data_IF_853165471407
#
_entry.id   IF_853165471407
#
_cell.length_a   1.000
_cell.length_b   1.000
_cell.length_c   1.000
_cell.angle_alpha   90.00
_cell.angle_beta   90.00
_cell.angle_gamma   90.00
#
_symmetry.space_group_name_H-M   'P 1'
#
loop_
_entity.id
_entity.type
_entity.pdbx_description
1 polymer ?
#
# COMPACT_ATOMS: atom_id res chain seq x y z
N UNK A 1 -17.42 9.37 65.16
CA UNK A 1 -15.76 10.43 66.52
C UNK A 1 -14.71 9.91 66.10
N UNK A 2 -14.15 11.22 65.62
CA UNK A 2 -12.40 11.44 65.48
C UNK A 2 -12.16 11.11 67.06
N UNK A 3 -10.64 10.88 67.48
CA UNK A 3 -9.69 11.78 66.83
C UNK A 3 -8.53 10.82 66.50
N UNK A 4 -7.55 10.65 65.75
CA UNK A 4 -6.55 11.68 65.55
C UNK A 4 -4.98 11.75 66.42
N UNK A 5 -4.32 11.18 66.36
CA UNK A 5 -2.52 12.05 65.98
C UNK A 5 -1.78 11.73 67.16
N UNK A 6 -0.37 11.45 67.14
CA UNK A 6 0.82 11.68 67.32
C UNK A 6 1.97 11.09 66.45
N UNK A 7 2.83 11.78 64.87
CA UNK A 7 3.79 11.89 65.18
C UNK A 7 4.31 11.84 66.11
N UNK A 8 5.91 11.13 65.66
CA UNK A 8 7.09 11.78 65.11
C UNK A 8 8.05 12.71 65.67
N UNK A 9 8.98 12.00 66.45
CA UNK A 9 10.21 12.82 66.56
C UNK A 9 11.71 11.47 65.99
N UNK A 10 12.46 11.69 65.33
CA UNK A 10 13.75 12.73 65.07
C UNK A 10 14.54 12.84 66.56
N UNK A 11 15.90 12.36 66.15
CA UNK A 11 16.83 12.51 65.25
C UNK A 11 17.93 11.75 65.80
N UNK A 12 18.99 11.55 64.56
CA UNK A 12 20.20 11.46 64.03
C UNK A 12 21.33 11.16 65.12
N UNK A 13 22.28 10.42 64.82
CA UNK A 13 23.96 10.85 65.45
C UNK A 13 24.66 9.74 64.65
N UNK A 14 25.32 10.26 63.67
CA UNK A 14 26.44 9.98 63.08
C UNK A 14 27.32 9.26 63.45
N UNK A 15 28.60 8.51 62.79
CA UNK A 15 29.81 7.68 62.81
C UNK A 15 30.29 7.20 61.68
N UNK A 16 30.66 7.10 60.15
CA UNK A 16 31.93 7.59 59.89
C UNK A 16 32.92 6.36 60.01
N UNK A 17 33.20 6.15 58.95
CA UNK A 17 35.08 6.09 57.84
C UNK A 17 35.10 4.48 58.12
N UNK A 18 35.67 3.88 56.33
CA UNK A 18 36.75 3.19 55.70
C UNK A 18 36.00 2.37 54.98
N UNK A 19 36.11 2.34 54.11
CA UNK A 19 37.06 1.89 52.45
C UNK A 19 37.43 0.24 53.49
N UNK A 20 37.17 -0.98 52.17
CA UNK A 20 37.21 -0.99 50.94
C UNK A 20 37.02 -2.50 50.61
N UNK A 21 36.95 -2.92 49.13
CA UNK A 21 37.41 -3.62 48.64
C UNK A 21 36.09 -4.81 48.60
N UNK A 22 34.90 -4.63 47.07
CA UNK A 22 34.98 -6.30 45.93
C UNK A 22 34.22 -7.47 46.49
N UNK A 23 33.22 -7.24 45.48
CA UNK A 23 32.77 -8.52 44.22
C UNK A 23 31.80 -8.53 44.08
N UNK A 24 31.55 -9.08 42.78
CA UNK A 24 30.58 -8.50 42.03
C UNK A 24 28.77 -9.25 42.20
N UNK A 25 27.73 -8.83 41.19
CA UNK A 25 26.96 -9.53 40.92
C UNK A 25 25.29 -9.49 40.90
N UNK A 26 24.55 -8.90 39.87
CA UNK A 26 23.76 -8.93 39.10
C UNK A 26 22.79 -8.04 39.27
N UNK A 27 22.30 -6.32 39.74
CA UNK A 27 21.62 -5.94 39.30
C UNK A 27 20.81 -5.46 37.95
N UNK A 28 19.51 -6.16 37.99
CA UNK A 28 18.76 -5.89 36.87
C UNK A 28 17.62 -4.81 37.04
N UNK A 29 17.52 -4.13 36.41
CA UNK A 29 16.70 -2.56 36.33
C UNK A 29 15.83 -3.00 35.74
N UNK A 30 14.36 -2.71 35.68
CA UNK A 30 13.50 -3.06 34.49
C UNK A 30 13.16 -1.97 33.52
N UNK A 31 13.96 -1.65 32.81
CA UNK A 31 13.61 -0.46 31.59
C UNK A 31 12.09 -0.93 30.87
N UNK A 32 11.31 -0.07 30.75
CA UNK A 32 10.03 0.04 30.50
C UNK A 32 10.13 -0.69 28.84
N UNK A 33 9.28 -1.39 28.38
CA UNK A 33 9.38 -1.60 26.96
C UNK A 33 8.65 -0.30 25.89
N UNK A 34 9.65 0.25 25.71
CA UNK A 34 9.28 0.92 24.17
C UNK A 34 8.78 0.20 23.16
N UNK A 35 7.46 0.03 22.90
CA UNK A 35 6.54 -0.44 22.03
C UNK A 35 7.57 0.07 20.64
N UNK A 36 8.60 -0.64 20.17
CA UNK A 36 8.65 -0.93 18.77
C UNK A 36 8.09 -2.10 18.19
N UNK A 37 7.36 -1.66 17.45
CA UNK A 37 6.19 -2.99 17.01
C UNK A 37 6.96 -3.92 15.84
N UNK A 38 7.56 -5.02 16.67
CA UNK A 38 8.57 -5.98 16.07
C UNK A 38 7.92 -5.93 14.42
N UNK A 39 9.33 -5.66 13.59
CA UNK A 39 9.43 -5.91 12.48
C UNK A 39 10.05 -7.13 12.41
N UNK A 40 9.49 -8.06 12.23
CA UNK A 40 10.23 -9.29 11.76
C UNK A 40 9.40 -10.20 10.63
N UNK A 41 9.85 -9.93 9.05
CA UNK A 41 10.48 -10.21 7.95
C UNK A 41 11.35 -10.03 7.99
N UNK A 42 12.74 -10.78 7.90
CA UNK A 42 14.18 -10.63 7.76
C UNK A 42 14.48 -9.98 5.75
N UNK A 43 15.00 -8.96 6.04
CA UNK A 43 15.74 -8.83 4.79
C UNK A 43 17.03 -9.23 4.45
N UNK A 44 17.55 -9.80 3.51
CA UNK A 44 17.13 -9.72 2.43
C UNK A 44 15.17 -9.84 1.95
N UNK A 45 14.79 -9.38 0.84
CA UNK A 45 13.46 -10.23 0.35
C UNK A 45 13.66 -9.92 -1.28
N UNK A 46 13.12 -11.13 -1.75
CA UNK A 46 13.49 -10.89 -3.16
C UNK A 46 11.85 -11.39 -3.92
N UNK A 47 11.75 -10.09 -4.99
CA UNK A 47 10.23 -9.93 -5.45
C UNK A 47 10.44 -10.63 -6.74
N UNK A 48 9.63 -11.43 -7.37
CA UNK A 48 9.43 -11.78 -8.94
C UNK A 48 8.57 -11.08 -9.46
N UNK A 49 9.13 -10.44 -10.61
CA UNK A 49 8.20 -9.38 -11.15
C UNK A 49 8.64 -9.31 -13.33
N UNK A 50 7.73 -8.62 -13.75
CA UNK A 50 7.43 -8.94 -15.42
C UNK A 50 9.21 -8.73 -16.26
N UNK A 51 9.61 -8.07 -15.23
CA UNK A 51 11.21 -8.05 -15.61
C UNK A 51 12.06 -8.62 -14.96
N UNK A 52 11.97 -9.56 -14.43
CA UNK A 52 13.00 -10.66 -13.17
C UNK A 52 12.56 -10.85 -11.91
N UNK A 53 13.85 -10.52 -11.11
CA UNK A 53 13.34 -10.47 -9.77
C UNK A 53 14.54 -9.25 -9.35
N UNK A 54 14.13 -8.53 -8.27
CA UNK A 54 14.36 -7.54 -7.23
C UNK A 54 14.74 -8.17 -5.89
N UNK A 55 16.23 -8.00 -5.87
CA UNK A 55 16.51 -8.20 -4.08
C UNK A 55 15.81 -6.75 -3.78
N UNK A 56 15.39 -6.48 -2.52
CA UNK A 56 15.21 -5.28 -1.26
C UNK A 56 16.25 -5.85 -0.52
N UNK A 57 17.65 -5.10 -0.03
CA UNK A 57 18.47 -5.70 0.56
C UNK A 57 18.43 -5.41 2.02
N UNK A 58 17.53 -4.24 2.27
CA UNK A 58 17.01 -3.62 3.74
C UNK A 58 15.76 -2.80 3.95
N UNK A 59 15.55 -2.51 4.79
CA UNK A 59 14.02 -1.82 5.04
C UNK A 59 14.94 -0.27 4.31
N UNK A 60 13.51 -0.37 3.44
CA UNK A 60 13.81 0.93 2.84
C UNK A 60 13.21 1.98 3.19
N UNK A 61 13.74 3.53 3.46
CA UNK A 61 13.87 4.78 3.95
C UNK A 61 13.41 5.84 3.11
N UNK A 62 13.65 5.14 1.64
CA UNK A 62 13.37 6.70 0.43
C UNK A 62 12.34 5.76 -0.75
N UNK A 63 11.27 5.46 -0.46
CA UNK A 63 10.35 4.76 -1.84
C UNK A 63 10.03 6.04 -2.49
N UNK A 64 10.20 5.76 -3.40
CA UNK A 64 9.66 6.32 -4.71
C UNK A 64 8.36 5.50 -5.44
N UNK A 65 7.25 5.98 -5.58
CA UNK A 65 6.14 5.45 -6.16
C UNK A 65 6.15 5.78 -7.99
N UNK A 66 6.26 5.13 -8.96
CA UNK A 66 6.22 5.14 -10.46
C UNK A 66 4.90 4.88 -11.20
N UNK A 67 4.30 4.13 -10.35
CA UNK A 67 3.39 3.54 -10.47
C UNK A 67 1.62 4.36 -10.05
N UNK A 68 0.51 3.77 -10.01
CA UNK A 68 -0.26 5.21 -9.87
C UNK A 68 -1.21 4.67 -8.32
N UNK A 69 -1.08 3.52 -7.43
CA UNK A 69 -1.80 3.64 -6.30
C UNK A 69 -0.76 3.10 -5.10
N UNK A 70 0.28 2.72 -5.70
CA UNK A 70 0.95 1.89 -4.00
C UNK A 70 0.84 2.65 -3.30
N UNK A 71 1.12 4.33 -3.38
CA UNK A 71 1.04 5.29 -1.83
C UNK A 71 0.19 5.03 -0.96
N UNK A 72 -1.55 4.45 -1.68
CA UNK A 72 -2.39 3.95 -0.03
C UNK A 72 -1.67 2.49 0.29
N UNK A 73 -1.40 1.60 -0.14
CA UNK A 73 -0.89 0.49 0.48
C UNK A 73 0.03 0.87 1.41
N UNK A 74 1.22 1.89 1.01
CA UNK A 74 2.39 1.99 1.87
C UNK A 74 1.44 2.97 3.32
N UNK A 75 0.78 3.71 2.79
CA UNK A 75 0.60 4.77 4.05
C UNK A 75 -0.81 3.76 4.85
N UNK A 76 -1.34 2.30 4.68
CA UNK A 76 -2.39 1.65 5.24
C UNK A 76 -1.12 0.92 6.13
N UNK A 77 0.20 0.47 6.23
CA UNK A 77 1.48 -0.15 6.86
C UNK A 77 1.99 0.69 7.62
N UNK A 78 1.59 2.40 7.52
CA UNK A 78 2.76 3.48 8.04
C UNK A 78 3.91 3.80 7.79
N UNK A 79 4.30 3.40 6.52
CA UNK A 79 5.17 4.06 5.63
C UNK A 79 4.90 5.35 4.70
N UNK A 80 5.63 6.13 4.64
CA UNK A 80 5.26 7.61 3.65
C UNK A 80 6.30 7.55 2.75
N UNK A 81 5.84 7.60 1.53
CA UNK A 81 7.11 7.57 0.39
C UNK A 81 7.25 8.92 0.06
N UNK A 82 8.15 9.19 -0.55
CA UNK A 82 9.40 10.28 -0.81
C UNK A 82 8.25 11.11 -1.78
N UNK A 83 7.88 10.46 -2.57
CA UNK A 83 7.15 10.92 -4.38
C UNK A 83 6.41 9.57 -4.72
N UNK A 84 5.15 10.01 -5.10
CA UNK A 84 4.31 9.59 -5.78
C UNK A 84 3.93 10.15 -7.23
N UNK A 85 3.20 9.33 -7.99
CA UNK A 85 2.69 9.79 -9.31
C UNK A 85 1.13 10.33 -9.45
N UNK A 86 1.37 11.66 -10.06
CA UNK A 86 0.01 11.97 -10.27
C UNK A 86 -0.51 11.22 -11.09
N UNK A 87 -1.98 10.41 -11.37
CA UNK A 87 -3.10 9.87 -11.61
C UNK A 87 -4.44 10.61 -11.77
N UNK A 88 -5.26 11.10 -10.95
CA UNK A 88 -5.92 12.02 -11.00
C UNK A 88 -6.16 13.10 -10.28
N UNK A 89 -7.18 14.04 -10.29
CA UNK A 89 -7.47 14.77 -9.81
C UNK A 89 -6.49 16.28 -8.36
N UNK A 90 -5.34 15.88 -9.11
CA UNK A 90 -4.65 16.79 -8.42
C UNK A 90 -4.44 17.10 -7.25
N UNK A 91 -4.40 15.57 -6.07
CA UNK A 91 -4.29 16.18 -4.82
C UNK A 91 -2.96 16.41 -4.17
N UNK A 92 -2.80 17.17 -3.15
CA UNK A 92 -1.41 17.45 -3.03
C UNK A 92 -1.13 16.25 -2.33
N UNK A 93 0.00 15.74 -3.01
CA UNK A 93 1.17 14.82 -2.36
C UNK A 93 0.73 13.35 -3.53
N UNK A 94 -0.25 13.73 -4.21
CA UNK A 94 -1.60 12.57 -4.49
C UNK A 94 -1.91 11.84 -3.43
N UNK A 95 -2.32 12.32 -2.65
CA UNK A 95 -3.29 11.49 -1.05
C UNK A 95 -4.39 11.80 -1.33
N UNK A 96 -5.18 11.04 -1.29
CA UNK A 96 -7.17 11.35 -0.85
C UNK A 96 -6.97 11.43 0.20
N UNK A 97 -8.37 12.00 0.52
CA UNK A 97 -8.90 12.19 1.88
C UNK A 97 -8.80 11.32 2.36
N UNK A 98 -8.99 9.52 1.80
CA UNK A 98 -9.22 7.95 2.76
C UNK A 98 -7.92 8.23 3.35
N UNK A 99 -6.94 8.68 3.09
CA UNK A 99 -5.17 8.66 3.38
C UNK A 99 -4.66 9.70 3.72
N UNK A 100 -5.26 10.29 4.42
CA UNK A 100 -4.85 11.69 4.75
C UNK A 100 -4.80 11.07 6.50
N UNK A 101 -5.64 10.67 7.25
CA UNK A 101 -5.27 9.92 8.34
C UNK A 101 -4.19 9.66 8.82
N UNK A 102 -4.09 8.43 7.86
CA UNK A 102 -2.57 7.69 7.71
C UNK A 102 -1.11 8.56 7.40
N UNK A 103 -1.49 9.13 6.39
CA UNK A 103 -0.33 10.32 6.47
C UNK A 103 0.00 11.02 7.95
N UNK A 104 -1.23 11.27 8.33
CA UNK A 104 -0.75 11.81 9.68
C UNK A 104 -0.20 13.34 9.37
N UNK A 105 0.50 14.02 10.45
CA UNK A 105 1.75 14.77 10.51
C UNK A 105 2.45 14.99 9.41
N UNK A 106 3.22 13.39 8.60
CA UNK A 106 3.86 13.42 7.89
C UNK A 106 4.10 14.19 6.63
N UNK A 107 5.45 14.74 6.35
CA UNK A 107 5.49 15.94 4.90
C UNK A 107 4.43 15.15 3.66
N UNK A 108 4.13 16.03 3.18
CA UNK A 108 3.38 15.47 1.64
C UNK A 108 4.84 14.99 0.83
N UNK A 109 4.29 14.00 0.09
CA UNK A 109 4.89 13.65 -1.26
C UNK A 109 5.05 14.49 -2.24
N UNK A 110 6.67 14.18 -2.81
CA UNK A 110 6.61 15.24 -3.90
C UNK A 110 5.80 14.60 -5.05
N UNK A 111 5.23 15.06 -5.82
CA UNK A 111 4.46 14.45 -6.88
C UNK A 111 5.02 15.06 -8.21
N UNK A 112 5.20 13.36 -8.44
CA UNK A 112 5.75 13.43 -10.28
C UNK A 112 4.52 13.33 -11.10
N UNK A 113 4.51 13.51 -12.49
CA UNK A 113 3.63 13.35 -13.67
C UNK A 113 4.45 12.17 -14.15
N UNK A 114 3.86 11.36 -15.15
CA UNK A 114 3.54 10.27 -15.88
C UNK A 114 3.06 10.92 -17.40
N UNK A 115 2.85 11.91 -17.50
CA UNK A 115 1.73 12.59 -18.95
C UNK A 115 3.06 12.29 -20.14
N UNK A 116 4.28 12.60 -20.35
CA UNK A 116 5.50 12.18 -21.02
C UNK A 116 6.31 11.12 -20.87
N UNK A 117 5.48 9.93 -19.92
CA UNK A 117 6.74 8.75 -19.77
C UNK A 117 6.97 9.56 -17.93
N UNK A 118 7.76 8.33 -17.63
CA UNK A 118 8.80 7.95 -16.30
C UNK A 118 9.62 9.11 -16.54
N UNK A 119 9.49 10.41 -15.04
CA UNK A 119 10.18 11.22 -14.88
C UNK A 119 11.43 10.72 -14.25
N UNK A 120 12.65 10.11 -15.09
CA UNK A 120 14.19 9.00 -14.26
C UNK A 120 15.17 10.53 -14.04
N UNK A 121 15.51 11.55 -14.30
CA UNK A 121 15.81 12.44 -13.92
C UNK A 121 15.47 13.06 -12.01
N UNK A 122 14.00 13.09 -12.56
CA UNK A 122 13.86 13.69 -10.92
C UNK A 122 13.68 12.49 -9.72
N UNK A 123 13.37 11.19 -10.53
CA UNK A 123 13.37 9.78 -9.66
C UNK A 123 14.85 9.48 -9.42
N UNK A 124 16.08 9.96 -9.75
CA UNK A 124 17.19 10.01 -9.70
C UNK A 124 17.50 10.96 -8.91
N UNK A 125 17.16 11.99 -9.14
CA UNK A 125 17.43 13.49 -7.65
C UNK A 125 17.06 13.64 -6.62
N UNK A 126 16.04 12.38 -6.16
CA UNK A 126 15.08 11.79 -4.86
C UNK A 126 16.29 10.76 -4.28
N UNK A 127 17.09 10.52 -4.69
CA UNK A 127 18.09 9.16 -4.25
C UNK A 127 17.40 8.12 -3.61
N UNK A 128 16.18 7.33 -3.93
CA UNK A 128 15.40 6.32 -3.44
C UNK A 128 16.20 5.08 -3.38
N UNK A 129 16.32 4.26 -2.20
CA UNK A 129 16.58 3.35 -1.78
C UNK A 129 15.80 1.94 -2.57
N UNK A 130 14.19 2.15 -2.75
CA UNK A 130 13.19 1.42 -3.19
C UNK A 130 12.20 2.19 -4.43
N UNK A 131 12.42 1.03 -5.73
CA UNK A 131 10.99 2.13 -6.41
C UNK A 131 10.01 0.90 -6.77
N UNK A 132 8.76 1.81 -6.95
CA UNK A 132 7.54 0.71 -6.89
C UNK A 132 6.62 1.28 -8.01
N UNK A 133 6.62 0.41 -8.90
CA UNK A 133 5.52 0.30 -10.45
C UNK A 133 5.02 -0.76 -10.39
N UNK A 134 4.32 -1.47 -9.44
CA UNK A 134 3.59 -2.53 -9.35
C UNK A 134 2.31 -2.27 -10.38
N UNK A 135 1.32 -1.32 -10.25
CA UNK A 135 -0.29 -0.68 -10.93
C UNK A 135 0.56 -0.06 -11.63
N UNK A 136 1.33 0.01 -12.49
CA UNK A 136 1.89 0.60 -13.63
C UNK A 136 2.11 -0.38 -14.80
N UNK A 137 2.45 0.71 -16.35
CA UNK A 137 2.68 0.32 -17.89
C UNK A 137 3.84 0.19 -17.97
N UNK A 138 4.95 0.03 -17.08
CA UNK A 138 6.29 0.05 -17.39
C UNK A 138 6.88 -0.99 -18.43
N UNK A 139 7.80 -0.66 -19.28
CA UNK A 139 8.30 -1.17 -20.76
C UNK A 139 9.61 -1.55 -19.41
N UNK A 140 10.03 -2.98 -20.49
CA UNK A 140 11.67 -3.21 -20.42
C UNK A 140 12.44 -2.53 -20.43
N UNK A 141 12.50 -1.06 -21.24
CA UNK A 141 13.27 0.28 -21.30
C UNK A 141 13.28 0.72 -19.81
N UNK A 142 11.91 1.15 -19.52
CA UNK A 142 11.61 1.88 -18.28
C UNK A 142 12.09 1.14 -17.04
N UNK A 143 12.32 -0.27 -17.13
CA UNK A 143 12.73 -0.70 -16.30
C UNK A 143 14.01 -1.03 -16.11
N UNK A 144 14.82 -1.09 -17.18
CA UNK A 144 16.18 -0.95 -17.15
C UNK A 144 16.94 0.25 -16.80
N UNK A 145 15.86 1.44 -16.61
CA UNK A 145 16.74 2.87 -16.13
C UNK A 145 16.35 2.81 -14.85
N UNK A 146 15.13 2.49 -14.65
CA UNK A 146 14.70 2.38 -12.87
C UNK A 146 16.21 1.58 -12.17
N UNK A 147 15.92 0.35 -12.46
CA UNK A 147 16.96 -0.71 -11.77
C UNK A 147 18.34 0.16 -12.01
N UNK A 148 18.86 0.68 -12.57
CA UNK A 148 20.14 1.56 -12.63
C UNK A 148 20.05 2.75 -11.56
N UNK A 149 19.04 3.20 -10.99
CA UNK A 149 19.24 4.14 -9.92
C UNK A 149 18.46 3.44 -8.57
N UNK A 150 18.33 2.82 -8.10
CA UNK A 150 17.42 1.84 -6.99
C UNK A 150 16.78 0.42 -7.40
N UNK A 151 16.86 -0.10 -6.79
CA UNK A 151 15.95 -1.48 -6.34
C UNK A 151 14.54 -1.15 -6.99
N UNK A 152 14.04 -1.85 -7.90
CA UNK A 152 13.52 -1.34 -8.80
C UNK A 152 11.70 -2.51 -8.64
N UNK A 153 10.57 -2.81 -8.06
CA UNK A 153 9.55 -3.49 -8.11
C UNK A 153 8.44 -3.22 -9.32
N UNK A 154 8.69 -4.03 -10.83
CA UNK A 154 7.69 -3.58 -11.40
C UNK A 154 6.44 -4.22 -11.39
N UNK A 155 5.64 -4.68 -12.51
CA UNK A 155 4.20 -5.38 -12.53
C UNK A 155 4.37 -6.65 -12.39
N UNK A 156 3.91 -7.40 -11.55
CA UNK A 156 3.68 -9.15 -11.25
C UNK A 156 3.77 -9.77 -13.15
N UNK A 157 4.40 -11.19 -13.40
CA UNK A 157 4.61 -11.12 -14.05
C UNK A 157 3.25 -12.05 -15.01
N UNK A 158 2.46 -12.05 -14.14
CA UNK A 158 1.18 -12.56 -14.60
C UNK A 158 -0.03 -11.86 -14.51
N UNK A 159 -0.10 -10.48 -14.87
CA UNK A 159 -0.73 -9.30 -14.52
C UNK A 159 -1.28 -8.50 -15.62
N UNK A 160 -2.03 -8.34 -16.06
CA UNK A 160 -1.77 -7.41 -17.43
C UNK A 160 -1.91 -5.97 -16.81
N UNK A 161 -0.64 -5.43 -17.74
CA UNK A 161 -0.60 -3.56 -17.27
C UNK A 161 -1.66 -2.98 -16.48
N UNK A 162 -1.46 -2.23 -15.79
CA UNK A 162 -2.54 -1.62 -14.95
C UNK A 162 -3.50 -2.75 -14.74
N UNK A 163 -3.42 -4.12 -14.34
CA UNK A 163 -4.67 -4.98 -13.68
C UNK A 163 -3.63 -5.61 -12.68
N UNK A 164 -3.08 -5.41 -11.99
CA UNK A 164 -2.75 -5.35 -10.91
C UNK A 164 -3.70 -6.02 -9.47
N UNK A 165 -4.08 -6.77 -9.00
CA UNK A 165 -5.28 -6.75 -8.03
C UNK A 165 -4.80 -5.75 -6.82
N UNK A 166 -5.63 -5.44 -5.83
CA UNK A 166 -5.34 -4.35 -4.87
C UNK A 166 -4.89 -5.05 -3.66
N UNK A 167 -5.31 -6.31 -3.95
CA UNK A 167 -4.78 -7.22 -2.47
C UNK A 167 -3.20 -7.90 -3.10
N UNK A 168 -2.75 -8.38 -4.44
CA UNK A 168 -1.55 -8.80 -4.50
C UNK A 168 -0.76 -7.56 -4.61
N UNK A 169 -0.91 -6.14 -4.82
CA UNK A 169 -0.33 -5.07 -4.69
C UNK A 169 -0.22 -4.59 -3.25
N UNK A 170 -1.02 -5.04 -2.11
CA UNK A 170 -0.53 -4.68 -0.93
C UNK A 170 0.11 -5.45 -0.14
N UNK A 171 -0.01 -6.74 -0.51
CA UNK A 171 1.19 -7.84 -0.16
C UNK A 171 2.34 -7.99 -0.76
N UNK A 172 2.46 -7.15 -1.66
CA UNK A 172 3.81 -7.35 -2.68
C UNK A 172 4.46 -5.51 -1.82
N UNK A 173 3.71 -4.98 -1.73
CA UNK A 173 4.39 -3.71 -1.04
C UNK A 173 4.39 -4.25 0.13
N UNK A 174 3.51 -4.89 1.17
CA UNK A 174 4.05 -5.75 1.98
C UNK A 174 5.34 -6.00 2.53
N UNK A 175 5.54 -7.01 1.23
CA UNK A 175 6.91 -7.62 1.58
C UNK A 175 8.00 -6.74 1.01
N UNK A 176 7.84 -6.49 0.14
CA UNK A 176 9.03 -4.81 -0.07
C UNK A 176 9.66 -4.14 1.05
N UNK A 177 8.62 -3.84 2.04
CA UNK A 177 9.13 -2.95 3.40
C UNK A 177 9.17 -3.51 4.60
N UNK A 178 8.79 -5.39 4.32
CA UNK A 178 9.01 -5.73 5.48
C UNK A 178 8.09 -5.92 6.31
N UNK A 179 7.14 -5.99 5.88
CA UNK A 179 5.42 -5.62 6.74
C UNK A 179 4.40 -7.15 6.29
N UNK A 180 4.55 -8.13 5.86
CA UNK A 180 4.02 -8.73 5.08
C UNK A 180 2.56 -9.25 6.21
N UNK A 181 2.88 -9.38 7.11
CA UNK A 181 2.38 -10.04 8.22
C UNK A 181 0.35 -8.65 8.51
N UNK A 182 1.17 -7.36 8.57
CA UNK A 182 0.22 -6.13 8.37
C UNK A 182 -0.34 -6.15 6.76
N UNK A 183 0.51 -6.36 6.28
CA UNK A 183 -0.44 -6.32 4.75
C UNK A 183 -1.35 -7.12 4.08
N UNK A 184 -0.99 -8.48 4.75
CA UNK A 184 -2.17 -9.52 5.03
C UNK A 184 -3.08 -9.25 5.80
N UNK A 185 -3.28 -8.60 7.11
CA UNK A 185 -4.42 -8.03 7.53
C UNK A 185 -4.92 -7.16 6.99
N UNK A 186 -4.50 -5.80 6.36
CA UNK A 186 -4.95 -4.88 6.01
C UNK A 186 -6.19 -5.70 4.87
N UNK A 187 -5.43 -6.29 4.11
CA UNK A 187 -6.14 -7.44 2.84
C UNK A 187 -7.62 -8.22 3.56
N UNK A 188 -7.70 -8.78 4.16
CA UNK A 188 -8.38 -9.50 5.13
C UNK A 188 -9.63 -8.98 5.70
N UNK A 189 -9.05 -7.80 6.51
CA UNK A 189 -9.97 -6.82 6.68
C UNK A 189 -10.66 -6.12 6.06
N UNK A 190 -10.45 -5.98 4.59
CA UNK A 190 -10.80 -4.98 3.99
C UNK A 190 -12.05 -6.06 2.89
N UNK A 191 -11.28 -7.45 2.66
CA UNK A 191 -12.41 -8.71 2.32
C UNK A 191 -13.54 -8.84 3.19
N UNK A 192 -13.42 -8.49 4.59
CA UNK A 192 -14.16 -8.74 5.18
C UNK A 192 -15.23 -7.39 5.20
N UNK A 193 -14.95 -6.27 4.88
CA UNK A 193 -15.78 -5.44 4.86
C UNK A 193 -16.65 -5.69 3.03
N UNK A 194 -15.71 -5.80 2.18
CA UNK A 194 -16.60 -6.79 1.04
C UNK A 194 -17.49 -7.64 1.27
N UNK A 195 -17.30 -8.50 2.28
CA UNK A 195 -18.37 -9.59 2.58
C UNK A 195 -19.35 -8.89 3.25
N UNK A 196 -19.69 -8.21 4.25
CA UNK A 196 -20.56 -7.39 4.92
C UNK A 196 -20.92 -6.39 4.07
N UNK A 197 -20.10 -6.04 3.14
CA UNK A 197 -21.49 -5.67 1.90
C UNK A 197 -22.04 -6.07 1.35
N UNK A 198 -22.03 -7.30 0.90
CA UNK A 198 -22.68 -8.21 -0.18
C UNK A 198 -23.45 -8.87 0.78
N UNK A 199 -23.72 -9.30 2.25
CA UNK A 199 -24.55 -9.69 3.19
C UNK A 199 -25.51 -8.79 3.33
N UNK A 200 -25.00 -7.17 3.30
CA UNK A 200 -26.26 -6.24 3.80
C UNK A 200 -27.18 -5.89 2.17
N UNK A 201 -26.69 -6.37 1.09
CA UNK A 201 -27.40 -5.69 0.04
C UNK A 201 -27.39 -7.65 -0.70
N UNK A 202 -28.35 -8.30 -0.43
CA UNK A 202 -28.47 -9.72 -1.03
C UNK A 202 -28.87 -9.42 -2.50
N UNK A 203 -29.47 -8.02 -3.18
CA UNK A 203 -30.19 -7.97 -4.33
C UNK A 203 -28.61 -7.41 -5.46
N UNK A 204 -27.74 -7.30 -4.91
CA UNK A 204 -26.39 -7.61 -5.69
C UNK A 204 -26.16 -8.79 -6.37
N UNK A 205 -26.18 -9.66 -6.04
CA UNK A 205 -26.31 -10.96 -6.10
C UNK A 205 -27.33 -11.36 -7.75
N UNK A 206 -26.02 -11.72 -8.41
CA UNK A 206 -27.12 -12.08 -9.87
C UNK A 206 -27.40 -10.59 -10.88
N UNK A 207 -27.28 -9.60 -10.19
CA UNK A 207 -27.60 -8.72 -10.84
C UNK A 207 -26.08 -8.16 -11.77
N UNK A 208 -26.00 -7.72 -13.28
CA UNK A 208 -24.93 -7.84 -14.02
C UNK A 208 -24.87 -5.94 -13.68
N UNK A 209 -23.42 -6.12 -13.17
CA UNK A 209 -22.66 -4.29 -13.16
C UNK A 209 -21.43 -3.96 -14.14
N UNK A 210 -21.68 -3.07 -14.71
CA UNK A 210 -20.50 -2.55 -15.83
C UNK A 210 -20.21 -1.06 -15.39
N UNK A 211 -18.69 -1.24 -15.07
CA UNK A 211 -17.80 0.19 -15.30
C UNK A 211 -17.49 0.74 -16.86
N UNK A 212 -18.06 1.75 -16.55
CA UNK A 212 -17.74 2.23 -18.04
C UNK A 212 -17.42 3.88 -17.95
N UNK A 213 -16.78 4.72 -19.18
CA UNK A 213 -16.38 5.93 -19.25
C UNK A 213 -16.91 6.49 -20.76
N UNK A 214 -17.29 7.72 -20.69
CA UNK A 214 -17.46 7.87 -22.12
C UNK A 214 -16.08 8.80 -22.79
N UNK A 215 -14.84 8.67 -22.23
CA UNK A 215 -14.08 8.68 -22.60
C UNK A 215 -13.16 8.49 -23.63
N UNK A 216 -13.13 9.23 -25.19
CA UNK A 216 -12.50 8.54 -26.18
C UNK A 216 -13.73 7.63 -26.81
N UNK A 217 -14.72 7.43 -26.42
CA UNK A 217 -15.64 6.07 -26.82
C UNK A 217 -16.47 5.82 -25.84
N UNK A 218 -17.28 4.68 -26.22
CA UNK A 218 -17.93 3.79 -24.74
C UNK A 218 -16.66 2.78 -24.29
N UNK A 219 -15.78 3.35 -23.62
CA UNK A 219 -15.18 2.34 -23.05
C UNK A 219 -15.16 1.79 -21.78
N UNK A 220 -15.15 0.51 -21.51
CA UNK A 220 -15.17 -0.89 -20.63
C UNK A 220 -14.42 -0.97 -20.05
N UNK A 221 -14.71 -1.38 -18.59
CA UNK A 221 -13.47 -1.98 -17.80
C UNK A 221 -13.65 -3.52 -17.43
N UNK A 222 -12.43 -4.01 -17.98
CA UNK A 222 -12.47 -5.51 -17.47
C UNK A 222 -12.58 -5.89 -16.57
N UNK A 223 -12.42 -7.51 -16.71
CA UNK A 223 -12.53 -8.39 -15.21
C UNK A 223 -10.87 -8.35 -14.16
N UNK A 224 -10.26 -7.43 -15.28
CA UNK A 224 -8.77 -7.55 -14.41
C UNK A 224 -8.54 -6.19 -13.79
N UNK A 225 -8.86 -5.52 -14.15
CA UNK A 225 -9.15 -3.98 -13.83
C UNK A 225 -9.78 -3.65 -12.20
N UNK A 226 -9.18 -2.77 -11.39
CA UNK A 226 -9.51 -2.77 -10.51
C UNK A 226 -10.99 -2.47 -10.16
N UNK A 227 -11.96 -1.36 -11.59
CA UNK A 227 -13.08 -1.22 -10.92
C UNK A 227 -13.75 -1.95 -11.70
N UNK A 228 -13.57 -2.87 -12.62
CA UNK A 228 -14.21 -3.92 -12.48
C UNK A 228 -14.08 -5.09 -11.30
N UNK A 229 -13.09 -5.41 -10.88
CA UNK A 229 -13.11 -6.15 -9.80
C UNK A 229 -13.92 -5.34 -8.26
N UNK A 230 -13.93 -4.27 -8.77
CA UNK A 230 -14.64 -4.41 -7.71
C UNK A 230 -16.25 -4.36 -7.70
N UNK A 231 -16.85 -4.31 -8.55
CA UNK A 231 -18.30 -5.02 -8.97
C UNK A 231 -18.55 -6.25 -8.48
N UNK A 232 -17.49 -7.36 -8.48
CA UNK A 232 -17.27 -8.75 -8.63
C UNK A 232 -16.94 -8.62 -6.86
N UNK A 233 -16.27 -8.03 -6.15
CA UNK A 233 -16.31 -7.78 -4.70
C UNK A 233 -17.18 -7.67 -4.25
N UNK A 234 -18.00 -6.38 -4.48
CA UNK A 234 -19.56 -6.50 -4.25
C UNK A 234 -20.66 -7.40 -4.93
N UNK A 235 -20.31 -8.36 -5.27
CA UNK A 235 -21.23 -9.43 -5.66
C UNK A 235 -21.94 -9.09 -6.96
N UNK A 236 -21.58 -8.71 -7.57
CA UNK A 236 -22.35 -8.31 -8.97
C UNK A 236 -21.64 -9.18 -9.81
N UNK A 237 -22.68 -9.66 -10.74
CA UNK A 237 -22.13 -10.53 -12.01
C UNK A 237 -21.20 -9.37 -13.24
N UNK A 238 -20.10 -9.64 -14.10
CA UNK A 238 -19.86 -8.50 -15.16
C UNK A 238 -20.63 -9.12 -16.51
N UNK A 239 -20.98 -8.42 -17.49
CA UNK A 239 -21.73 -8.56 -18.80
C UNK A 239 -20.42 -10.03 -19.16
N UNK A 240 -22.23 -10.63 -20.05
CA UNK A 240 -21.08 -11.92 -20.74
C UNK A 240 -20.58 -11.20 -21.39
N UNK A 241 -19.14 -12.04 -22.50
CA UNK A 241 -18.53 -11.63 -23.26
C UNK A 241 -17.50 -10.21 -23.22
N UNK A 242 -17.48 -9.52 -21.88
CA UNK A 242 -16.57 -8.65 -21.79
C UNK A 242 -15.05 -9.00 -21.32
N UNK A 243 -14.88 -10.19 -20.81
CA UNK A 243 -13.49 -10.63 -20.63
C UNK A 243 -12.69 -10.94 -22.32
N UNK A 244 -13.70 -11.07 -23.08
CA UNK A 244 -13.37 -11.52 -24.84
C UNK A 244 -13.21 -9.86 -25.16
N UNK A 245 -13.89 -8.65 -24.62
CA UNK A 245 -13.69 -7.60 -25.63
C UNK A 245 -12.61 -7.05 -24.91
N UNK A 246 -12.56 -7.19 -23.80
CA UNK A 246 -11.31 -6.61 -23.10
C UNK A 246 -9.47 -7.45 -23.55
N UNK A 247 -9.85 -8.61 -23.55
CA UNK A 247 -8.44 -9.13 -24.09
C UNK A 247 -7.53 -9.65 -23.12
N UNK A 248 -6.74 -8.94 -23.50
CA UNK A 248 -5.50 -8.46 -22.66
C UNK A 248 -5.08 -7.55 -21.89
N UNK A 249 -5.88 -6.03 -21.84
CA UNK A 249 -6.00 -5.25 -21.50
C UNK A 249 -6.57 -4.84 -20.74
N UNK A 250 -6.61 -3.71 -19.52
CA UNK A 250 -7.34 -3.41 -18.53
C UNK A 250 -8.87 -2.79 -19.13
N UNK A 251 -9.17 -2.55 -20.01
CA UNK A 251 -10.32 -2.20 -21.10
C UNK A 251 -10.34 -1.80 -22.05
N UNK A 252 -11.18 -2.11 -22.76
CA UNK A 252 -11.62 -1.43 -24.51
C UNK A 252 -12.95 -0.88 -24.96
N UNK A 253 -12.36 0.06 -25.44
CA UNK A 253 -13.47 0.79 -26.27
C UNK A 253 -14.08 -0.37 -27.16
N UNK A 254 -15.76 0.21 -26.95
CA UNK A 254 -16.60 -0.63 -27.32
C UNK A 254 -16.35 -0.15 -29.01
N UNK A 255 -17.02 -0.99 -29.68
CA UNK A 255 -17.79 -0.96 -31.01
C UNK A 255 -19.44 -0.30 -30.95
N UNK A 256 -19.56 0.79 -31.75
CA UNK A 256 -21.05 0.83 -32.12
C UNK A 256 -21.99 -0.10 -32.37
N UNK A 257 -22.04 -0.93 -32.41
CA UNK A 257 -22.23 -1.99 -32.64
C UNK A 257 -22.65 -3.36 -31.34
N UNK A 258 -21.79 -2.97 -30.53
CA UNK A 258 -21.56 -3.77 -29.41
C UNK A 258 -22.18 -2.80 -27.93
N UNK A 259 -22.85 -1.79 -28.30
CA UNK A 259 -23.60 -1.29 -27.25
C UNK A 259 -24.73 -1.98 -26.14
N UNK A 260 -25.07 -2.78 -26.96
CA UNK A 260 -25.95 -3.75 -25.91
C UNK A 260 -25.17 -4.12 -24.95
N UNK A 261 -23.90 -4.28 -24.69
CA UNK A 261 -23.48 -4.36 -23.35
C UNK A 261 -23.72 -3.60 -22.36
N UNK A 262 -23.66 -1.88 -22.82
CA UNK A 262 -24.05 -1.15 -21.92
C UNK A 262 -25.74 -1.37 -21.29
N UNK A 263 -26.39 -2.26 -21.84
CA UNK A 263 -27.63 -2.39 -21.55
C UNK A 263 -27.84 -3.92 -20.19
N UNK A 264 -27.34 -3.45 -19.15
CA UNK A 264 -26.59 -3.91 -17.69
C UNK A 264 -27.70 -3.99 -16.67
N UNK A 265 -27.73 -4.52 -15.61
CA UNK A 265 -28.30 -4.14 -14.61
C UNK A 265 -28.05 -2.99 -13.87
N UNK A 266 -26.82 -2.38 -13.33
CA UNK A 266 -26.05 -1.22 -13.22
C UNK A 266 -24.69 -1.07 -13.68
N UNK A 267 -25.28 0.41 -14.53
CA UNK A 267 -24.05 0.67 -15.42
C UNK A 267 -23.84 1.72 -14.82
N UNK A 268 -22.26 2.02 -14.47
CA UNK A 268 -21.61 3.55 -13.64
C UNK A 268 -20.55 3.72 -14.77
#
# INVERSE_FOLDING_TARGET
>A
MRPSSIRRSATVAATVLLLLLAACGGGSEPSAPSSSAAASDAFPVSIAHKFGTTTVPAEPQRIVVVGLVEQDALLSLGVVPVATTEWFGEKPGAIWPWAEAALGAGAKPQVLTSTDGVQFEKVAALRPDLILGIYSGLTSEDYAKLAKIAPTVAQPKNAVDYGVSWQDLTRTVGTAVGRKTQADKVVTDVEARFAAARAANPAFAGTTGLMATTYEGYYVYGPQDSRGRLLSDLGFTLPPGLAEVTGKEFGANLSRERTDMLDTGVLI
#
